data_IF_836652250100
#
_entry.id   IF_836652250100
#
_cell.length_a   1.000
_cell.length_b   1.000
_cell.length_c   1.000
_cell.angle_alpha   90.00
_cell.angle_beta   90.00
_cell.angle_gamma   90.00
#
_symmetry.space_group_name_H-M   'P 1'
#
loop_
_entity.id
_entity.type
_entity.pdbx_description
1 polymer ?
#
# COMPACT_ATOMS: atom_id res chain seq x y z
N UNK A 1 2.73 0.65 -25.66
CA UNK A 1 3.72 -0.30 -25.47
C UNK A 1 4.38 -0.26 -23.66
N UNK A 2 4.55 1.14 -23.46
CA UNK A 2 5.37 1.34 -22.07
C UNK A 2 3.97 1.45 -20.84
N UNK A 3 2.48 1.60 -21.64
CA UNK A 3 1.65 1.66 -20.27
C UNK A 3 1.06 -0.25 -19.89
N UNK A 4 1.16 -0.66 -20.79
CA UNK A 4 1.32 -2.46 -20.50
C UNK A 4 2.11 -2.88 -19.49
N UNK A 5 3.67 -2.50 -19.63
CA UNK A 5 4.63 -2.28 -18.30
C UNK A 5 4.48 -2.09 -17.21
N UNK A 6 4.01 -0.60 -17.36
CA UNK A 6 3.47 0.01 -15.97
C UNK A 6 2.46 -1.10 -15.32
N UNK A 7 1.58 -1.66 -15.76
CA UNK A 7 0.19 -1.86 -14.98
C UNK A 7 1.19 -3.61 -14.91
N UNK A 8 1.88 -4.77 -15.33
CA UNK A 8 2.54 -5.57 -14.85
C UNK A 8 3.42 -4.96 -13.44
N UNK A 9 4.05 -4.47 -13.54
CA UNK A 9 4.64 -4.22 -12.73
C UNK A 9 3.77 -3.53 -11.56
N UNK A 10 2.51 -2.83 -11.54
CA UNK A 10 1.74 -2.38 -10.17
C UNK A 10 0.98 -3.90 -10.07
N UNK A 11 0.56 -4.79 -10.31
CA UNK A 11 0.21 -6.14 -10.46
C UNK A 11 0.89 -7.36 -9.12
N UNK A 12 2.33 -7.37 -10.52
CA UNK A 12 2.81 -8.32 -10.08
C UNK A 12 3.54 -8.00 -8.23
N UNK A 13 4.01 -6.83 -8.45
CA UNK A 13 5.62 -6.01 -7.59
C UNK A 13 4.59 -5.46 -6.82
N UNK A 14 3.24 -4.33 -7.03
CA UNK A 14 2.47 -3.57 -5.85
C UNK A 14 1.99 -4.67 -5.19
N UNK A 15 1.04 -5.65 -5.56
CA UNK A 15 0.33 -6.05 -4.49
C UNK A 15 1.11 -7.71 -3.37
N UNK A 16 1.76 -7.79 -4.38
CA UNK A 16 2.51 -9.11 -3.72
C UNK A 16 3.56 -9.01 -3.16
N UNK A 17 3.77 -7.51 -2.97
CA UNK A 17 4.92 -7.07 -2.00
C UNK A 17 4.41 -6.73 -1.13
N UNK A 18 2.97 -6.49 -0.39
CA UNK A 18 2.31 -6.31 0.64
C UNK A 18 2.17 -7.09 1.14
N UNK A 19 3.57 -7.79 2.60
CA UNK A 19 2.96 -8.59 3.30
C UNK A 19 2.31 -8.13 4.57
N UNK A 20 1.93 -9.18 4.97
CA UNK A 20 0.91 -9.54 6.08
C UNK A 20 -0.28 -8.72 5.81
N UNK A 21 -1.03 -8.81 4.94
CA UNK A 21 -2.41 -8.12 4.78
C UNK A 21 -3.59 -9.46 5.10
N UNK A 22 -4.32 -8.81 5.81
CA UNK A 22 -5.59 -10.21 6.06
C UNK A 22 -6.64 -9.61 6.14
N UNK A 23 -7.56 -10.67 5.38
CA UNK A 23 -9.17 -10.57 5.68
C UNK A 23 -10.14 -11.64 6.36
N UNK A 24 -10.33 -11.07 7.65
CA UNK A 24 -11.34 -11.97 7.98
C UNK A 24 -12.59 -10.90 8.67
N UNK A 25 -13.70 -12.04 8.38
CA UNK A 25 -14.86 -11.74 9.02
C UNK A 25 -15.41 -10.16 8.08
N UNK A 26 -15.17 -10.24 7.03
CA UNK A 26 -15.32 -9.15 6.25
C UNK A 26 -14.82 -7.57 6.67
N UNK A 27 -13.23 -7.69 7.60
CA UNK A 27 -12.57 -6.89 7.85
C UNK A 27 -11.16 -7.01 7.29
N UNK A 28 -10.79 -5.96 6.35
CA UNK A 28 -9.30 -5.64 6.19
C UNK A 28 -8.35 -5.39 7.25
N UNK A 29 -7.30 -6.02 7.53
CA UNK A 29 -5.82 -5.75 7.93
C UNK A 29 -5.03 -5.62 7.02
N UNK A 30 -4.04 -3.94 6.95
CA UNK A 30 -3.27 -3.77 6.14
C UNK A 30 -1.96 -3.43 7.14
N UNK A 31 -1.31 -4.33 7.92
CA UNK A 31 -0.19 -3.85 8.71
C UNK A 31 1.17 -2.92 7.92
N UNK A 32 1.99 -2.93 9.13
CA UNK A 32 3.33 -1.94 8.70
C UNK A 32 3.49 -0.68 8.09
N UNK A 33 2.39 0.04 8.47
CA UNK A 33 1.83 1.42 7.58
C UNK A 33 2.90 2.13 8.77
N UNK A 34 4.02 3.12 8.57
CA UNK A 34 4.43 4.66 9.05
C UNK A 34 3.88 4.96 9.43
N UNK A 35 3.15 5.35 10.63
CA UNK A 35 2.16 6.22 11.04
C UNK A 35 2.74 8.00 10.71
N UNK A 36 2.19 9.09 10.45
CA UNK A 36 2.29 10.62 10.19
C UNK A 36 3.63 10.78 10.60
N UNK A 37 4.53 11.30 10.12
CA UNK A 37 6.00 11.86 10.37
C UNK A 37 6.71 12.64 9.76
N UNK A 38 7.15 13.67 10.56
CA UNK A 38 7.70 15.18 9.98
C UNK A 38 9.17 14.41 9.62
N UNK A 39 10.01 15.78 9.64
CA UNK A 39 11.11 16.40 9.10
C UNK A 39 12.05 15.70 10.12
N UNK A 40 12.54 14.91 9.62
CA UNK A 40 14.04 14.56 11.04
C UNK A 40 15.43 13.78 10.10
N UNK A 41 15.94 12.90 11.26
CA UNK A 41 17.23 12.73 10.84
C UNK A 41 17.14 11.04 10.26
N UNK A 42 17.89 10.74 9.68
CA UNK A 42 17.87 8.91 9.34
C UNK A 42 17.62 8.55 10.35
N UNK A 43 17.82 8.44 11.81
CA UNK A 43 17.60 7.48 12.61
C UNK A 43 16.11 7.80 13.21
N UNK A 44 15.95 9.07 13.16
CA UNK A 44 14.24 9.13 12.82
C UNK A 44 13.50 8.79 12.15
N UNK A 45 13.70 8.77 10.93
CA UNK A 45 12.41 8.05 9.79
C UNK A 45 12.68 6.24 10.33
N UNK A 46 13.91 5.71 10.66
CA UNK A 46 14.10 4.15 10.60
C UNK A 46 13.24 3.81 12.20
N UNK A 47 13.09 4.62 12.79
CA UNK A 47 12.43 3.87 14.62
C UNK A 47 11.39 4.13 14.79
N UNK A 48 10.60 4.68 12.95
CA UNK A 48 9.33 5.38 13.20
C UNK A 48 8.23 4.08 13.23
N UNK A 49 7.14 4.24 14.81
CA UNK A 49 6.22 3.08 14.99
C UNK A 49 5.35 3.06 13.81
N UNK A 50 5.14 1.59 13.44
CA UNK A 50 4.15 0.89 12.13
C UNK A 50 3.13 0.21 12.60
N UNK A 51 1.87 0.67 12.38
CA UNK A 51 0.50 0.83 12.70
C UNK A 51 -0.62 -0.28 12.03
N UNK A 52 -1.18 -1.21 12.04
CA UNK A 52 -2.52 -1.42 11.50
C UNK A 52 -3.46 -0.74 10.65
N UNK A 53 -3.79 -0.46 9.65
CA UNK A 53 -4.45 0.52 9.21
C UNK A 53 -4.61 1.54 9.70
N UNK A 54 -3.68 2.29 9.67
CA UNK A 54 -3.61 3.59 9.74
C UNK A 54 -3.66 4.29 8.18
N UNK A 55 -4.62 5.27 8.59
CA UNK A 55 -5.43 6.46 7.56
C UNK A 55 -4.67 6.23 6.23
N UNK A 56 -2.87 7.27 6.50
CA UNK A 56 -2.16 7.27 5.10
C UNK A 56 -2.01 6.12 4.28
N UNK A 57 -1.74 5.14 4.78
CA UNK A 57 -1.07 3.61 3.84
C UNK A 57 -2.82 3.20 3.64
N UNK A 58 -3.90 3.47 4.63
CA UNK A 58 -5.20 2.53 3.73
C UNK A 58 -5.47 3.75 3.10
N UNK A 59 -5.53 5.04 2.89
CA UNK A 59 -5.85 5.88 1.63
C UNK A 59 -5.34 5.26 0.23
N UNK A 60 -3.85 4.89 0.59
CA UNK A 60 -2.75 4.86 -0.91
C UNK A 60 -3.37 3.84 -1.26
N UNK A 61 -3.88 2.83 -0.54
CA UNK A 61 -4.14 1.77 -0.93
C UNK A 61 -5.36 1.57 -1.04
N UNK A 62 -6.34 1.75 -0.99
CA UNK A 62 -7.85 1.81 -1.74
C UNK A 62 -7.67 2.47 -3.46
N UNK A 63 -6.89 3.87 -3.02
CA UNK A 63 -6.65 4.50 -4.18
C UNK A 63 -6.34 3.49 -5.66
N UNK A 64 -4.97 2.90 -4.97
CA UNK A 64 -4.27 2.10 -5.72
C UNK A 64 -5.07 0.84 -6.10
N UNK A 65 -6.49 0.04 -5.46
CA UNK A 65 -7.09 -0.84 -5.90
C UNK A 65 -8.26 -0.38 -6.65
N UNK A 66 -8.75 1.02 -6.96
CA UNK A 66 -9.41 1.67 -7.42
C UNK A 66 -8.60 1.82 -8.91
N UNK A 67 -7.72 2.20 -9.44
CA UNK A 67 -7.19 2.26 -10.24
C UNK A 67 -6.62 1.25 -11.22
N UNK A 68 -6.42 0.25 -10.47
CA UNK A 68 -6.04 -1.07 -10.80
C UNK A 68 -7.26 -1.81 -11.35
N UNK A 69 -8.19 -1.69 -10.38
CA UNK A 69 -9.61 -2.58 -11.44
C UNK A 69 -10.18 -1.65 -12.28
N UNK A 70 -9.99 -0.15 -12.77
CA UNK A 70 -10.21 0.54 -13.51
C UNK A 70 -9.37 0.32 -15.20
N UNK A 71 -7.92 0.08 -14.97
CA UNK A 71 -7.13 -0.35 -15.84
C UNK A 71 -7.39 -1.81 -16.35
N UNK A 72 -7.95 -2.63 -15.80
CA UNK A 72 -8.05 -3.98 -15.65
C UNK A 72 -9.36 -4.55 -16.15
N UNK A 73 -10.54 -3.33 -16.09
CA UNK A 73 -11.87 -3.46 -16.63
C UNK A 73 -11.55 -3.06 -17.85
N UNK A 74 -10.87 -2.53 -18.81
CA UNK A 74 -10.41 -2.23 -19.97
C UNK A 74 -9.70 -3.19 -20.63
#
# INVERSE_FOLDING_TARGET
>A
MLSKLILKFVQLLGFTSIDGVTVKENRLTLPSICIGTMVGSYDYYVDRPKEKNDLHGIGAFVMMCEECSRAYSK
#
